data_IF_254842282225
#
_entry.id   IF_254842282225
#
_cell.length_a   1.000
_cell.length_b   1.000
_cell.length_c   1.000
_cell.angle_alpha   90.00
_cell.angle_beta   90.00
_cell.angle_gamma   90.00
#
_symmetry.space_group_name_H-M   'P 1'
#
loop_
_entity.id
_entity.type
_entity.pdbx_description
1 polymer ?
#
# COMPACT_ATOMS: atom_id res chain seq x y z
N UNK A 1 -4.29 49.32 45.99
CA UNK A 1 -4.68 48.57 45.48
C UNK A 1 -4.58 47.89 44.23
N UNK A 2 -3.80 46.46 44.43
CA UNK A 2 -2.98 45.56 44.09
C UNK A 2 -3.99 44.84 43.44
N UNK A 3 -3.90 44.83 41.74
CA UNK A 3 -4.58 44.10 41.05
C UNK A 3 -4.23 42.82 40.56
N UNK A 4 -4.30 41.77 41.25
CA UNK A 4 -3.59 40.59 40.74
C UNK A 4 -3.97 40.14 39.64
N UNK A 5 -3.61 40.08 38.80
CA UNK A 5 -3.69 39.32 37.38
C UNK A 5 -4.27 37.94 37.12
N UNK A 6 -5.09 36.99 37.29
CA UNK A 6 -5.36 35.71 37.18
C UNK A 6 -5.04 35.52 35.44
N UNK A 7 -3.56 34.59 35.40
CA UNK A 7 -3.11 34.07 33.82
C UNK A 7 -3.91 32.93 33.79
N UNK A 8 -5.12 33.17 33.39
CA UNK A 8 -5.68 31.89 32.49
C UNK A 8 -4.87 30.77 31.96
N UNK A 9 -3.98 29.78 32.75
CA UNK A 9 -3.29 28.92 31.54
C UNK A 9 -4.65 28.02 30.97
N UNK A 10 -4.85 28.53 29.10
CA UNK A 10 -5.36 28.11 28.50
C UNK A 10 -4.63 26.20 28.34
N UNK A 11 -5.13 25.12 28.77
CA UNK A 11 -5.02 23.89 28.79
C UNK A 11 -5.65 23.60 27.12
N UNK A 12 -4.37 23.28 26.07
CA UNK A 12 -4.90 22.86 25.33
C UNK A 12 -4.73 21.21 25.31
N UNK A 13 -6.25 21.20 25.18
CA UNK A 13 -6.55 19.32 25.38
C UNK A 13 -6.60 19.01 23.84
N UNK A 14 -4.95 18.45 23.81
CA UNK A 14 -4.99 17.66 22.47
C UNK A 14 -5.89 17.04 22.48
N UNK A 15 -6.84 16.87 21.84
CA UNK A 15 -8.14 15.49 21.35
C UNK A 15 -7.31 14.88 20.78
N UNK A 16 -6.53 13.35 20.79
CA UNK A 16 -6.32 12.08 20.60
C UNK A 16 -7.32 11.25 19.99
N UNK A 17 -6.96 10.67 18.91
CA UNK A 17 -7.98 9.76 18.86
C UNK A 17 -7.32 7.94 18.15
N UNK A 18 -8.23 6.98 18.68
CA UNK A 18 -8.20 5.80 18.32
C UNK A 18 -8.22 5.82 16.83
N UNK A 19 -6.99 5.29 16.11
CA UNK A 19 -7.47 4.80 14.54
C UNK A 19 -7.38 2.96 14.73
N UNK A 20 -8.35 2.76 13.66
CA UNK A 20 -7.31 1.17 12.93
C UNK A 20 -7.43 0.95 11.57
N UNK A 21 -6.61 0.10 10.87
CA UNK A 21 -6.93 -0.16 9.35
C UNK A 21 -6.69 -1.78 9.37
N UNK A 22 -7.69 -2.81 8.88
CA UNK A 22 -7.47 -3.91 8.41
C UNK A 22 -7.15 -4.23 7.16
N UNK A 23 -6.11 -5.32 6.87
CA UNK A 23 -6.07 -5.67 5.45
C UNK A 23 -6.07 -7.51 5.50
N UNK A 24 -6.41 -7.38 4.39
CA UNK A 24 -6.98 -9.04 4.49
C UNK A 24 -6.32 -9.97 3.23
N UNK A 25 -5.66 -10.45 3.23
CA UNK A 25 -4.39 -11.45 2.21
C UNK A 25 -4.56 -12.31 2.14
N UNK A 26 -5.03 -13.13 0.93
CA UNK A 26 -5.26 -14.32 0.85
C UNK A 26 -3.82 -15.30 -0.03
N UNK A 27 -3.33 -16.48 0.08
CA UNK A 27 -2.48 -16.75 -0.14
C UNK A 27 -1.65 -17.91 0.56
N UNK A 28 -0.77 -18.80 -0.05
CA UNK A 28 -0.26 -20.17 0.41
C UNK A 28 1.19 -19.82 0.79
N UNK A 29 1.62 -18.19 -0.07
CA UNK A 29 2.96 -17.77 0.79
C UNK A 29 2.83 -17.75 2.24
N UNK A 30 3.96 -18.23 2.76
CA UNK A 30 4.87 -17.91 4.57
C UNK A 30 4.41 -16.49 4.31
N UNK A 31 4.82 -15.60 3.45
CA UNK A 31 4.78 -13.96 3.61
C UNK A 31 3.72 -13.34 3.70
N UNK A 32 2.16 -13.82 3.53
CA UNK A 32 0.88 -13.12 3.20
C UNK A 32 0.67 -12.49 4.23
N UNK A 33 0.54 -12.91 5.69
CA UNK A 33 0.90 -12.11 6.77
C UNK A 33 1.87 -10.50 6.77
N UNK A 34 2.94 -10.86 6.06
CA UNK A 34 3.66 -9.58 5.99
C UNK A 34 3.08 -8.49 4.62
N UNK A 35 2.73 -8.87 4.19
CA UNK A 35 1.91 -8.12 2.91
C UNK A 35 0.66 -7.34 3.53
N UNK A 36 -0.38 -8.38 4.46
CA UNK A 36 -1.57 -7.84 5.24
C UNK A 36 -1.07 -6.76 6.53
N UNK A 37 0.08 -7.02 7.02
CA UNK A 37 0.51 -6.36 7.91
C UNK A 37 1.22 -5.27 7.36
N UNK A 38 1.89 -5.39 6.14
CA UNK A 38 2.47 -3.47 6.04
C UNK A 38 1.42 -3.18 5.50
N UNK A 39 0.28 -3.09 4.88
CA UNK A 39 -0.73 -2.66 4.03
C UNK A 39 -1.71 -1.85 5.18
N UNK A 40 -1.89 -2.46 5.94
CA UNK A 40 -2.66 -2.08 7.53
C UNK A 40 -1.63 -1.03 7.95
N UNK A 41 -0.38 -1.45 8.50
CA UNK A 41 0.28 -0.49 9.05
C UNK A 41 0.55 0.58 8.33
N UNK A 42 1.37 0.91 7.09
CA UNK A 42 1.46 1.62 5.94
C UNK A 42 -0.13 2.83 6.40
N UNK A 43 -0.76 2.23 6.14
CA UNK A 43 -2.23 3.34 6.47
C UNK A 43 -2.38 3.82 7.69
N UNK A 44 -2.08 3.31 8.58
CA UNK A 44 -2.19 4.12 10.07
C UNK A 44 -0.68 5.03 9.71
N UNK A 45 0.21 4.82 10.21
CA UNK A 45 1.48 5.66 9.45
C UNK A 45 0.71 6.71 8.43
N UNK A 46 0.69 6.57 7.61
CA UNK A 46 0.25 7.36 6.81
C UNK A 46 -1.14 8.48 7.30
N UNK A 47 -1.80 7.93 8.06
CA UNK A 47 -2.82 8.73 9.06
C UNK A 47 -2.14 9.81 10.58
N UNK A 48 -0.91 9.02 10.28
CA UNK A 48 -0.05 10.14 11.61
C UNK A 48 -0.20 8.99 12.73
N UNK A 49 -0.93 7.65 13.04
CA UNK A 49 -0.94 7.33 13.95
C UNK A 49 0.35 6.81 14.48
N UNK A 50 0.79 7.20 15.84
CA UNK A 50 1.81 6.15 16.85
C UNK A 50 1.36 5.03 17.51
N UNK A 51 2.34 4.63 18.44
CA UNK A 51 1.80 3.82 19.44
C UNK A 51 0.72 2.28 18.88
N UNK A 52 1.84 2.11 18.18
CA UNK A 52 1.11 1.24 16.82
C UNK A 52 1.25 -0.57 17.28
N UNK A 53 0.12 -1.33 17.69
CA UNK A 53 0.36 -2.41 17.63
C UNK A 53 -0.45 -3.53 16.93
N UNK A 54 -0.69 -4.71 16.68
CA UNK A 54 -1.05 -5.47 15.39
C UNK A 54 -2.11 -7.05 16.29
N UNK A 55 -3.16 -7.44 15.81
CA UNK A 55 -3.41 -8.53 16.20
C UNK A 55 -4.36 -9.14 14.51
N UNK A 56 -3.77 -10.63 14.57
CA UNK A 56 -3.83 -11.40 13.52
C UNK A 56 -4.70 -12.74 13.82
N UNK A 57 -5.84 -12.60 12.46
CA UNK A 57 -6.45 -13.66 12.46
C UNK A 57 -6.00 -14.27 11.00
N UNK A 58 -5.71 -15.98 11.34
CA UNK A 58 -5.54 -16.76 10.07
C UNK A 58 -6.91 -17.89 9.96
N UNK A 59 -7.76 -17.54 8.67
CA UNK A 59 -8.11 -18.56 8.38
C UNK A 59 -8.16 -19.65 7.39
N UNK A 60 -8.08 -20.95 7.68
CA UNK A 60 -7.50 -21.83 6.79
C UNK A 60 -8.61 -22.84 6.58
N UNK A 61 -8.72 -22.95 5.28
CA UNK A 61 -9.51 -24.48 4.42
C UNK A 61 -9.68 -25.41 5.50
N UNK A 62 -10.96 -25.92 5.65
CA UNK A 62 -11.50 -27.65 6.20
C UNK A 62 -10.36 -28.64 5.43
N UNK A 63 -10.46 -28.26 4.00
CA UNK A 63 -9.94 -29.34 2.80
C UNK A 63 -8.47 -29.44 2.56
N UNK A 64 -7.92 -28.24 3.65
CA UNK A 64 -6.00 -28.43 3.53
C UNK A 64 -5.88 -28.57 4.83
N UNK A 65 -4.39 -29.46 4.97
CA UNK A 65 -3.86 -29.54 5.85
C UNK A 65 -2.90 -28.62 6.96
N UNK A 66 -2.81 -28.27 8.01
CA UNK A 66 -2.08 -27.08 8.70
C UNK A 66 -0.49 -27.18 8.25
N UNK A 67 -0.20 -27.94 7.43
CA UNK A 67 1.47 -27.69 7.52
C UNK A 67 1.96 -26.62 7.41
N UNK A 68 1.40 -26.08 6.92
CA UNK A 68 1.78 -24.56 6.34
C UNK A 68 2.34 -23.41 7.16
N UNK A 69 0.64 -23.60 8.06
CA UNK A 69 0.65 -22.66 9.07
C UNK A 69 1.91 -22.39 10.36
N UNK A 70 2.86 -23.34 10.73
CA UNK A 70 3.64 -22.51 11.47
C UNK A 70 5.08 -21.71 10.96
N UNK A 71 5.14 -21.66 9.65
CA UNK A 71 6.18 -20.95 9.12
C UNK A 71 5.50 -19.75 8.24
N UNK A 72 4.20 -19.71 8.36
CA UNK A 72 3.30 -18.55 8.68
C UNK A 72 3.18 -17.31 9.43
N UNK A 73 2.78 -18.34 10.87
CA UNK A 73 3.06 -17.42 12.32
C UNK A 73 4.43 -17.05 12.33
N UNK A 74 5.01 -17.85 12.24
CA UNK A 74 6.82 -17.30 12.47
C UNK A 74 7.67 -15.71 11.79
N UNK A 75 7.37 -16.30 10.72
CA UNK A 75 7.34 -15.26 9.30
C UNK A 75 6.38 -13.68 9.89
N UNK A 76 5.08 -13.94 10.55
CA UNK A 76 4.73 -12.57 10.92
C UNK A 76 5.23 -12.32 12.14
N UNK A 77 5.09 -13.09 13.14
CA UNK A 77 5.94 -13.00 14.31
C UNK A 77 7.91 -12.14 14.79
N UNK A 78 8.16 -12.95 13.40
CA UNK A 78 9.18 -12.04 12.91
C UNK A 78 9.55 -10.57 12.12
N UNK A 79 8.22 -10.25 11.60
CA UNK A 79 8.14 -9.32 10.47
C UNK A 79 7.61 -8.22 11.59
N UNK A 80 6.83 -8.29 12.32
CA UNK A 80 6.11 -7.69 13.97
C UNK A 80 7.46 -7.04 14.28
N UNK A 81 8.34 -8.17 14.98
CA UNK A 81 9.35 -7.43 15.86
C UNK A 81 10.52 -6.68 14.90
N UNK A 82 10.62 -6.57 13.78
CA UNK A 82 11.23 -6.32 12.69
C UNK A 82 10.80 -4.98 12.74
N UNK A 83 9.72 -4.73 12.94
CA UNK A 83 9.14 -3.13 12.37
C UNK A 83 8.30 -2.35 13.35
N UNK A 84 9.12 -3.03 14.66
CA UNK A 84 8.47 -2.63 16.33
C UNK A 84 7.26 -2.34 17.01
N UNK A 85 6.40 -3.44 16.01
CA UNK A 85 5.22 -3.72 16.52
C UNK A 85 4.79 -4.29 17.17
N UNK A 86 4.00 -4.13 18.38
CA UNK A 86 3.81 -5.31 19.58
C UNK A 86 2.37 -6.22 18.63
N UNK A 87 2.78 -7.68 18.67
CA UNK A 87 1.38 -8.36 17.86
C UNK A 87 0.82 -8.92 19.56
N UNK A 88 -0.31 -8.31 19.64
CA UNK A 88 -1.68 -8.62 21.14
C UNK A 88 -1.80 -9.58 20.91
N UNK A 89 -2.16 -10.19 19.77
CA UNK A 89 -3.23 -11.37 19.43
C UNK A 89 -2.53 -11.67 17.98
N UNK A 90 -2.42 -13.57 18.40
CA UNK A 90 -2.45 -14.41 17.20
C UNK A 90 -3.44 -15.63 17.23
N UNK A 91 -4.85 -15.93 16.02
CA UNK A 91 -5.32 -16.58 16.33
C UNK A 91 -5.60 -17.14 15.19
N UNK A 92 -5.89 -18.43 15.47
CA UNK A 92 -6.48 -19.63 14.09
C UNK A 92 -7.61 -20.14 13.93
N UNK A 93 -7.98 -20.13 12.88
CA UNK A 93 -9.48 -21.14 12.99
C UNK A 93 -9.37 -21.77 11.35
N UNK A 94 -10.05 -23.35 11.81
CA UNK A 94 -10.81 -23.22 10.17
C UNK A 94 -11.97 -23.31 9.81
N UNK A 95 -12.19 -23.12 8.42
CA UNK A 95 -13.56 -22.32 8.16
C UNK A 95 -13.88 -23.70 6.87
N UNK A 96 -14.95 -23.85 6.37
CA UNK A 96 -15.50 -24.14 5.34
C UNK A 96 -15.60 -23.63 4.16
N UNK A 97 -15.51 -22.08 4.38
CA UNK A 97 -16.30 -20.88 3.60
C UNK A 97 -14.90 -20.35 2.56
N UNK A 98 -14.12 -20.50 3.60
CA UNK A 98 -12.49 -20.35 2.28
C UNK A 98 -12.14 -21.31 1.67
N UNK A 99 -11.52 -21.45 0.61
CA UNK A 99 -10.87 -22.18 -0.13
C UNK A 99 -9.62 -22.02 -0.57
N UNK A 100 -8.80 -20.79 0.37
CA UNK A 100 -7.29 -20.31 0.05
C UNK A 100 -7.40 -20.16 1.52
N UNK A 101 -6.21 -19.96 2.24
CA UNK A 101 -5.93 -19.20 3.67
C UNK A 101 -6.10 -17.99 3.36
N UNK A 102 -6.78 -16.88 3.91
CA UNK A 102 -6.71 -15.67 4.74
C UNK A 102 -6.12 -15.36 5.91
N UNK A 103 -5.18 -14.34 5.81
CA UNK A 103 -4.41 -14.07 6.44
C UNK A 103 -5.14 -12.47 7.22
N UNK A 104 -5.88 -12.10 8.11
CA UNK A 104 -6.54 -10.77 8.37
C UNK A 104 -5.85 -10.17 9.21
N UNK A 105 -5.11 -9.04 9.43
CA UNK A 105 -4.31 -8.02 10.16
C UNK A 105 -4.74 -6.85 10.35
N UNK A 106 -5.22 -6.52 11.46
CA UNK A 106 -5.68 -5.56 12.57
C UNK A 106 -4.45 -4.82 12.93
N UNK A 107 -4.75 -3.24 11.90
CA UNK A 107 -3.18 -2.69 13.24
C UNK A 107 -4.00 -1.44 13.98
N UNK A 108 -4.04 -1.22 14.85
CA UNK A 108 -4.64 -0.24 15.82
C UNK A 108 -3.77 0.67 16.29
N UNK A 109 -3.69 2.17 16.42
CA UNK A 109 -2.65 3.14 17.16
C UNK A 109 -3.75 4.48 17.36
N UNK A 110 -2.96 5.26 17.46
CA UNK A 110 -3.29 6.46 18.20
C UNK A 110 -2.95 7.89 17.18
N UNK A 111 -3.33 8.67 17.41
CA UNK A 111 -3.05 9.96 16.53
C UNK A 111 -3.34 11.36 16.47
N UNK A 112 -2.70 12.10 16.63
CA UNK A 112 -3.81 13.08 17.05
C UNK A 112 -4.49 13.91 16.23
N UNK A 113 -5.78 14.70 16.97
CA UNK A 113 -6.65 15.11 15.98
C UNK A 113 -5.93 15.89 15.09
N UNK A 114 -5.93 16.52 14.12
CA UNK A 114 -5.27 17.57 13.24
C UNK A 114 -6.17 17.73 12.04
N UNK A 115 -7.13 18.85 12.03
CA UNK A 115 -8.06 19.07 10.58
C UNK A 115 -7.38 18.97 9.44
N UNK A 116 -7.69 18.40 8.60
CA UNK A 116 -7.31 18.48 7.29
C UNK A 116 -7.46 20.21 6.81
N UNK A 117 -6.42 20.74 6.07
CA UNK A 117 -6.76 21.71 5.24
C UNK A 117 -8.37 22.20 4.01
N UNK A 118 -8.71 22.10 3.78
CA UNK A 118 -9.63 22.23 3.30
C UNK A 118 -9.67 22.24 1.54
N UNK A 119 -8.34 22.78 1.46
CA UNK A 119 -7.41 23.33 -0.19
C UNK A 119 -6.43 21.86 -0.14
N UNK A 120 -6.32 20.93 1.12
CA UNK A 120 -5.12 20.38 0.85
C UNK A 120 -5.42 19.02 -0.57
N UNK A 121 -6.88 18.61 -0.95
CA UNK A 121 -7.28 18.01 -1.95
C UNK A 121 -7.15 19.00 -3.30
N UNK A 122 -6.98 20.51 -3.06
CA UNK A 122 -7.91 20.97 -4.35
C UNK A 122 -6.54 21.20 -5.79
N UNK A 123 -7.58 21.91 -6.68
CA UNK A 123 -6.88 22.15 -8.16
C UNK A 123 -5.61 22.63 -8.02
N UNK A 124 -5.06 21.91 -9.06
CA UNK A 124 -3.40 22.31 -9.49
C UNK A 124 -2.56 21.56 -8.53
N UNK A 125 -3.03 20.73 -7.22
CA UNK A 125 -2.18 20.23 -6.83
C UNK A 125 -1.23 18.85 -7.80
N UNK A 126 -0.36 19.10 -7.22
CA UNK A 126 0.54 17.55 -7.90
C UNK A 126 0.25 16.44 -7.21
N UNK A 127 0.29 15.33 -8.46
CA UNK A 127 0.50 13.86 -7.82
C UNK A 127 1.75 13.72 -7.82
N UNK A 128 1.90 12.79 -7.06
CA UNK A 128 3.28 12.34 -6.94
C UNK A 128 3.31 10.70 -6.35
N UNK A 129 3.72 10.06 -7.01
CA UNK A 129 3.84 8.89 -7.12
C UNK A 129 5.11 8.47 -5.78
N UNK A 130 5.39 7.88 -5.01
CA UNK A 130 6.17 7.60 -4.17
C UNK A 130 6.41 5.63 -4.51
N UNK A 131 7.18 4.88 -4.77
CA UNK A 131 7.47 3.36 -4.87
C UNK A 131 7.29 3.51 -6.12
N UNK A 132 6.70 2.08 -6.43
CA UNK A 132 7.00 1.59 -7.50
C UNK A 132 5.55 0.44 -7.84
N UNK A 133 5.05 1.17 -9.14
CA UNK A 133 3.46 0.16 -9.66
C UNK A 133 3.58 -1.28 -9.90
N UNK A 134 2.90 -2.19 -8.84
CA UNK A 134 2.47 -3.32 -9.26
C UNK A 134 3.78 -4.17 -8.25
N UNK A 135 4.71 -4.08 -7.72
CA UNK A 135 5.96 -4.45 -7.17
C UNK A 135 5.28 -5.64 -6.06
N UNK A 136 4.29 -5.04 -5.41
CA UNK A 136 3.75 -5.58 -4.02
C UNK A 136 3.37 -7.15 -4.62
N UNK A 137 2.41 -6.91 -5.72
CA UNK A 137 1.76 -7.90 -6.51
C UNK A 137 2.82 -9.11 -6.65
N UNK A 138 4.06 -8.21 -8.06
CA UNK A 138 4.68 -9.01 -8.67
C UNK A 138 5.47 -9.98 -7.60
N UNK A 139 6.19 -9.56 -6.36
CA UNK A 139 6.49 -10.04 -5.28
C UNK A 139 5.67 -11.55 -4.94
N UNK A 140 4.38 -11.35 -4.26
CA UNK A 140 3.35 -12.02 -4.05
C UNK A 140 3.23 -13.22 -5.20
N UNK A 141 3.37 -13.04 -6.60
CA UNK A 141 3.51 -13.80 -7.71
C UNK A 141 4.30 -14.51 -7.72
N UNK A 142 5.81 -14.16 -7.25
CA UNK A 142 6.72 -14.72 -7.34
C UNK A 142 7.40 -16.04 -6.34
N UNK A 143 6.34 -15.53 -4.98
CA UNK A 143 5.96 -16.67 -4.26
C UNK A 143 5.12 -17.75 -3.96
N UNK A 144 4.02 -17.40 -4.76
CA UNK A 144 3.06 -18.21 -4.80
C UNK A 144 3.43 -19.48 -6.46
N UNK A 145 4.21 -18.82 -6.85
CA UNK A 145 4.44 -19.33 -8.33
C UNK A 145 5.86 -19.42 -8.33
N UNK A 146 6.82 -19.58 -7.43
CA UNK A 146 7.98 -19.55 -7.41
C UNK A 146 8.67 -21.13 -8.32
N UNK A 147 8.50 -22.37 -8.12
CA UNK A 147 8.68 -23.12 -9.18
C UNK A 147 8.45 -23.08 -10.88
N UNK A 148 7.31 -22.34 -10.72
CA UNK A 148 6.99 -22.10 -12.30
C UNK A 148 8.00 -20.89 -12.89
N UNK A 149 8.54 -19.75 -11.82
CA UNK A 149 9.58 -18.89 -12.40
C UNK A 149 10.39 -19.19 -12.15
N UNK A 150 11.48 -20.17 -11.35
CA UNK A 150 12.29 -20.57 -11.94
C UNK A 150 12.76 -21.99 -13.03
N UNK A 151 11.65 -21.98 -13.16
CA UNK A 151 11.80 -23.07 -14.47
C UNK A 151 11.73 -22.02 -15.77
N UNK A 152 11.05 -20.83 -15.69
CA UNK A 152 11.27 -19.45 -17.06
C UNK A 152 12.20 -18.72 -16.85
N UNK A 153 12.60 -18.42 -15.32
CA UNK A 153 13.44 -17.12 -15.37
C UNK A 153 14.96 -17.53 -14.71
N UNK A 154 15.98 -17.05 -15.35
CA UNK A 154 17.55 -16.96 -14.66
C UNK A 154 17.91 -16.95 -13.17
N UNK A 155 18.37 -17.95 -12.32
CA UNK A 155 18.73 -17.69 -10.80
C UNK A 155 18.99 -16.18 -10.55
N UNK A 156 19.97 -15.38 -11.60
CA UNK A 156 20.00 -13.78 -11.16
C UNK A 156 18.72 -13.21 -11.05
N UNK A 157 17.49 -13.37 -11.91
CA UNK A 157 16.35 -12.62 -12.16
C UNK A 157 15.48 -12.84 -10.77
N UNK A 158 15.65 -14.09 -10.40
CA UNK A 158 14.64 -14.41 -9.05
C UNK A 158 15.70 -13.73 -7.60
N UNK A 159 16.67 -13.42 -7.72
CA UNK A 159 17.44 -12.52 -6.81
C UNK A 159 17.11 -11.27 -6.97
N UNK A 160 17.20 -10.94 -8.29
CA UNK A 160 16.43 -9.39 -8.21
C UNK A 160 15.58 -9.04 -7.88
N UNK A 161 14.10 -9.89 -7.55
CA UNK A 161 12.69 -9.59 -7.16
C UNK A 161 12.77 -10.17 -5.92
N UNK A 162 13.58 -11.40 -5.02
CA UNK A 162 13.80 -11.32 -3.26
C UNK A 162 14.47 -10.03 -2.56
N UNK A 163 15.27 -9.11 -3.66
CA UNK A 163 15.92 -8.21 -3.32
C UNK A 163 14.27 -6.91 -2.97
N UNK A 164 13.71 -7.12 -3.47
CA UNK A 164 12.71 -5.98 -3.18
C UNK A 164 11.87 -6.17 -1.79
N UNK A 165 12.01 -7.59 -0.86
CA UNK A 165 10.91 -8.14 0.08
C UNK A 165 10.54 -7.40 1.48
N UNK A 166 11.38 -6.01 1.15
CA UNK A 166 11.71 -5.12 2.31
C UNK A 166 10.73 -3.59 1.52
N UNK A 167 10.59 -3.61 0.70
CA UNK A 167 10.21 -2.26 -0.21
C UNK A 167 8.50 -2.10 0.02
N UNK A 168 7.44 -3.10 0.71
CA UNK A 168 6.04 -3.03 0.95
C UNK A 168 6.50 -1.73 2.32
N UNK A 169 7.23 -2.19 3.11
CA UNK A 169 7.02 -1.01 4.29
C UNK A 169 7.49 0.45 4.45
N UNK A 170 6.33 1.22 3.69
CA UNK A 170 6.48 2.93 3.51
C UNK A 170 6.98 3.88 4.47
N UNK A 171 7.11 3.36 5.90
CA UNK A 171 7.09 4.22 6.82
C UNK A 171 8.04 5.28 6.44
N UNK A 172 9.20 5.50 6.03
CA UNK A 172 10.54 6.41 5.55
C UNK A 172 9.99 7.21 4.58
N UNK A 173 8.99 6.58 3.58
CA UNK A 173 8.54 7.72 2.52
C UNK A 173 7.23 8.19 2.94
N UNK A 174 6.53 7.82 3.92
CA UNK A 174 5.51 8.72 5.01
C UNK A 174 5.87 9.54 5.89
N UNK A 175 7.21 9.16 6.47
CA UNK A 175 7.36 10.28 7.53
C UNK A 175 7.99 11.42 6.86
N UNK A 176 8.88 11.37 5.30
CA UNK A 176 9.78 12.26 4.61
C UNK A 176 8.23 13.36 3.84
N UNK A 177 7.31 12.41 3.95
CA UNK A 177 5.73 13.83 3.13
C UNK A 177 5.60 14.63 4.34
N UNK A 178 5.47 13.98 5.44
CA UNK A 178 4.44 14.66 6.19
C UNK A 178 5.97 15.32 6.84
N UNK A 179 6.70 15.49 6.96
CA UNK A 179 7.64 16.33 7.45
C UNK A 179 7.63 17.64 6.37
N UNK A 180 7.41 17.20 4.89
CA UNK A 180 7.11 17.96 4.01
C UNK A 180 5.72 18.78 4.05
N UNK A 181 5.20 18.51 5.11
CA UNK A 181 3.73 18.70 5.61
C UNK A 181 2.57 18.58 4.29
N UNK A 182 2.80 17.04 3.84
CA UNK A 182 1.91 16.66 2.85
C UNK A 182 0.81 15.67 3.96
N UNK A 183 -0.36 15.93 3.81
CA UNK A 183 -1.29 15.63 4.30
C UNK A 183 -2.53 14.64 3.92
N UNK A 184 -2.42 14.40 2.52
CA UNK A 184 -3.00 13.38 1.49
C UNK A 184 -2.29 12.61 0.77
N UNK A 185 -1.74 11.35 1.72
CA UNK A 185 -1.50 10.10 1.22
C UNK A 185 -2.26 8.90 1.01
N UNK A 186 -2.09 8.75 -0.09
CA UNK A 186 -2.88 7.22 -0.67
C UNK A 186 -2.19 6.01 -0.73
N UNK A 187 -2.47 4.92 0.03
CA UNK A 187 -1.66 4.01 -0.13
C UNK A 187 -2.51 2.74 -1.84
N UNK A 188 -1.23 2.58 -2.34
CA UNK A 188 -1.74 1.83 -3.43
C UNK A 188 -2.15 0.45 -3.12
N UNK A 189 -3.48 -0.30 -3.44
CA UNK A 189 -3.45 -1.51 -2.99
C UNK A 189 -4.49 -2.22 -3.93
N UNK A 190 -5.32 -2.57 -3.38
CA UNK A 190 -6.33 -3.57 -4.81
C UNK A 190 -6.68 -2.84 -5.53
N UNK A 191 -6.36 -3.06 -6.75
CA UNK A 191 -6.55 -3.19 -8.38
C UNK A 191 -5.65 -1.67 -8.84
N UNK A 192 -4.36 -1.98 -8.08
CA UNK A 192 -3.36 -0.97 -8.35
C UNK A 192 -3.46 0.36 -8.23
N UNK A 193 -2.59 1.25 -9.39
CA UNK A 193 -2.68 2.51 -9.06
C UNK A 193 -3.81 3.41 -9.99
N UNK A 194 -4.43 2.67 -11.21
CA UNK A 194 -5.61 2.93 -11.67
C UNK A 194 -6.74 2.87 -10.73
N UNK A 195 -7.08 2.19 -9.82
CA UNK A 195 -7.81 2.13 -8.99
C UNK A 195 -7.39 2.97 -7.66
N UNK A 196 -6.16 3.60 -6.99
CA UNK A 196 -5.61 4.91 -6.46
C UNK A 196 -5.82 5.59 -7.05
N UNK A 197 -5.78 6.03 -7.94
CA UNK A 197 -6.03 7.31 -8.94
C UNK A 197 -7.77 7.90 -8.96
N UNK A 198 -8.26 6.76 -9.37
CA UNK A 198 -10.06 6.88 -9.39
C UNK A 198 -10.58 7.21 -8.31
N UNK A 199 -9.95 6.66 -6.69
CA UNK A 199 -10.54 6.99 -5.41
C UNK A 199 -9.92 8.32 -5.02
N UNK A 200 -8.74 8.61 -5.76
CA UNK A 200 -8.08 9.62 -5.32
C UNK A 200 -9.38 10.82 -5.78
N UNK A 201 -8.98 11.02 -7.10
CA UNK A 201 -10.13 11.96 -7.99
C UNK A 201 -11.77 11.82 -7.15
N UNK A 202 -12.50 10.93 -6.90
CA UNK A 202 -13.60 10.94 -6.56
C UNK A 202 -13.97 11.24 -5.00
N UNK A 203 -13.05 11.14 -4.54
CA UNK A 203 -12.81 11.73 -2.68
C UNK A 203 -12.63 12.88 -2.99
N UNK A 204 -11.78 13.97 -3.40
CA UNK A 204 -11.41 14.94 -3.86
C UNK A 204 -12.96 15.77 -4.53
N UNK A 205 -13.75 15.14 -5.31
CA UNK A 205 -14.41 15.65 -5.88
C UNK A 205 -14.43 16.50 -7.49
N UNK A 206 -12.33 16.34 -7.78
CA UNK A 206 -12.25 16.82 -8.90
C UNK A 206 -11.86 15.72 -9.89
N UNK A 207 -11.14 16.39 -11.40
CA UNK A 207 -10.65 15.73 -11.71
C UNK A 207 -9.03 15.40 -12.08
N UNK A 208 -8.36 14.13 -13.22
CA UNK A 208 -6.74 14.53 -12.47
C UNK A 208 -6.80 13.96 -14.01
N UNK A 209 -5.28 14.61 -14.22
CA UNK A 209 -4.75 14.44 -15.60
C UNK A 209 -3.02 13.58 -15.88
N UNK A 210 -3.37 12.63 -15.91
CA UNK A 210 -1.93 11.66 -15.79
C UNK A 210 -1.15 11.76 -16.88
N UNK A 211 0.03 11.85 -16.86
CA UNK A 211 1.52 10.96 -17.30
C UNK A 211 1.39 9.82 -17.46
N UNK A 212 0.81 8.68 -18.16
CA UNK A 212 1.66 7.48 -17.99
C UNK A 212 2.87 6.68 -18.21
N UNK A 213 3.31 7.43 -18.84
CA UNK A 213 4.55 7.33 -18.86
C UNK A 213 5.45 7.92 -17.35
N UNK A 214 4.99 8.50 -16.94
CA UNK A 214 5.78 9.20 -15.73
C UNK A 214 5.65 8.33 -14.65
N UNK A 215 4.89 6.94 -14.82
CA UNK A 215 4.36 6.16 -13.67
C UNK A 215 5.25 5.42 -13.92
N UNK A 216 6.18 5.36 -12.24
CA UNK A 216 7.30 4.23 -12.51
C UNK A 216 7.04 2.93 -12.10
N UNK A 217 7.55 1.65 -13.13
CA UNK A 217 7.52 -0.02 -12.82
C UNK A 217 8.46 -0.16 -13.33
N UNK A 218 9.02 -1.35 -12.43
CA UNK A 218 9.96 -2.07 -12.05
C UNK A 218 9.85 -2.74 -13.62
N UNK A 219 11.43 -3.19 -14.69
CA UNK A 219 11.45 -4.38 -15.50
C UNK A 219 11.07 -5.95 -14.72
N UNK A 220 11.13 -6.12 -14.03
CA UNK A 220 10.83 -7.42 -13.12
C UNK A 220 9.48 -7.56 -13.28
N UNK A 221 8.80 -6.66 -12.57
CA UNK A 221 7.24 -6.57 -12.59
C UNK A 221 6.75 -6.75 -14.12
N UNK A 222 7.16 -5.91 -15.21
CA UNK A 222 6.78 -5.96 -16.73
C UNK A 222 6.67 -7.36 -16.89
N UNK A 223 8.65 -8.20 -16.63
CA UNK A 223 8.53 -9.66 -17.07
C UNK A 223 7.28 -10.12 -16.58
N UNK A 224 7.01 -10.42 -15.05
CA UNK A 224 6.59 -10.97 -14.69
C UNK A 224 4.76 -11.00 -14.94
N UNK A 225 4.86 -10.26 -14.97
CA UNK A 225 3.18 -9.31 -15.56
C UNK A 225 3.22 -9.73 -17.15
N UNK A 226 3.75 -10.05 -17.94
CA UNK A 226 3.97 -10.55 -19.57
C UNK A 226 3.53 -12.14 -19.41
N UNK A 227 4.79 -12.63 -18.49
CA UNK A 227 4.21 -14.01 -18.36
C UNK A 227 3.26 -14.69 -18.18
N UNK A 228 2.50 -13.99 -17.27
CA UNK A 228 0.61 -13.71 -16.80
C UNK A 228 0.02 -13.31 -17.31
N UNK A 229 0.36 -12.73 -18.77
CA UNK A 229 -0.48 -11.79 -19.30
C UNK A 229 -1.68 -10.71 -18.18
N UNK A 230 -0.48 -10.20 -17.51
CA UNK A 230 -1.14 -9.15 -16.27
C UNK A 230 -1.47 -7.77 -16.58
N UNK A 231 -1.79 -7.11 -16.28
CA UNK A 231 -1.64 -5.56 -16.66
C UNK A 231 -1.42 -5.06 -15.24
N UNK A 232 0.52 -4.45 -15.10
CA UNK A 232 0.76 -4.20 -13.79
C UNK A 232 0.29 -2.55 -13.58
N UNK A 233 -0.31 -1.78 -14.30
CA UNK A 233 -1.17 -1.22 -13.58
C UNK A 233 -2.25 -1.02 -12.81
N UNK A 234 -3.13 -2.37 -13.06
CA UNK A 234 -3.73 -3.18 -12.21
C UNK A 234 -3.64 -3.82 -11.32
N UNK A 235 -2.12 -3.83 -10.68
CA UNK A 235 -1.63 -4.95 -9.49
C UNK A 235 -1.24 -3.91 -8.90
N UNK A 236 -2.03 -4.53 -7.30
CA UNK A 236 -1.55 -4.38 -6.25
C UNK A 236 -0.18 -3.67 -5.85
N UNK A 237 0.32 -2.75 -5.15
CA UNK A 237 1.45 -1.82 -4.90
C UNK A 237 1.91 -1.55 -3.48
N UNK A 238 1.37 -2.59 -2.63
CA UNK A 238 1.79 -1.86 -1.18
C UNK A 238 3.21 -1.97 -0.95
N UNK A 239 2.90 -0.19 -0.19
CA UNK A 239 4.42 0.07 -0.11
C UNK A 239 4.53 1.59 -0.67
N UNK A 240 3.24 1.36 -1.91
CA UNK A 240 3.68 2.58 -2.94
C UNK A 240 2.44 3.23 -2.48
N UNK A 241 2.87 4.67 -2.43
CA UNK A 241 2.05 5.98 -2.58
C UNK A 241 1.25 6.96 -3.21
N UNK A 242 0.26 7.20 -3.78
CA UNK A 242 -0.36 8.80 -4.28
C UNK A 242 -0.43 10.16 -3.30
N UNK A 243 0.64 10.74 -3.55
CA UNK A 243 0.70 12.03 -2.77
C UNK A 243 0.36 13.35 -3.43
N UNK A 244 -0.45 14.15 -2.58
CA UNK A 244 -0.73 15.27 -2.75
C UNK A 244 -0.34 16.14 -2.52
N UNK A 245 0.87 17.56 -3.54
CA UNK A 245 1.60 18.14 -2.85
C UNK A 245 1.36 19.53 -3.60
N UNK A 246 1.95 20.63 -3.40
CA UNK A 246 1.69 21.79 -4.20
C UNK A 246 2.86 22.09 -4.96
N UNK A 247 4.55 21.79 -4.22
CA UNK A 247 5.48 21.37 -4.85
C UNK A 247 5.73 19.84 -5.22
N UNK A 248 5.00 19.11 -6.09
CA UNK A 248 5.90 17.75 -6.06
C UNK A 248 6.89 17.93 -6.76
N UNK A 249 7.62 18.71 -7.65
CA UNK A 249 8.62 18.55 -7.91
C UNK A 249 10.08 18.08 -6.78
N UNK A 250 9.69 19.20 -5.98
CA UNK A 250 10.64 19.47 -4.51
C UNK A 250 10.48 17.66 -3.77
N UNK A 251 9.08 17.57 -3.60
CA UNK A 251 8.86 16.22 -2.88
C UNK A 251 9.23 15.12 -3.40
N UNK A 252 8.98 14.78 -4.95
CA UNK A 252 9.82 13.76 -5.50
C UNK A 252 11.78 14.04 -5.29
N UNK A 253 12.22 14.63 -5.44
CA UNK A 253 13.26 15.38 -5.26
C UNK A 253 13.68 14.77 -4.09
N UNK A 254 13.49 15.25 -3.14
CA UNK A 254 13.42 14.77 -1.58
C UNK A 254 13.24 13.34 -1.41
N UNK A 255 12.14 12.45 -1.74
CA UNK A 255 12.26 10.32 -1.58
C UNK A 255 13.16 10.25 -2.13
N UNK A 256 13.55 10.77 -3.66
CA UNK A 256 14.43 10.16 -4.37
C UNK A 256 16.24 10.28 -3.62
N UNK A 257 16.33 11.75 -2.93
CA UNK A 257 17.73 11.62 -2.36
C UNK A 257 17.99 10.79 -1.45
N UNK A 258 16.49 10.21 -0.72
CA UNK A 258 16.58 9.25 -0.13
C UNK A 258 16.46 7.78 -0.14
N UNK A 259 16.57 7.81 -1.74
CA UNK A 259 16.52 6.26 -1.77
C UNK A 259 15.16 5.77 -2.12
N UNK A 260 14.07 6.37 -2.63
CA UNK A 260 13.20 6.19 -2.84
C UNK A 260 12.73 6.67 -4.36
N UNK A 261 12.06 5.98 -5.03
CA UNK A 261 11.78 5.97 -6.28
C UNK A 261 10.34 7.05 -6.01
N UNK A 262 10.72 7.81 -7.07
CA UNK A 262 9.22 8.84 -7.03
C UNK A 262 9.22 9.90 -8.07
N UNK A 263 7.81 10.39 -8.94
CA UNK A 263 7.98 11.09 -9.80
C UNK A 263 6.45 11.80 -9.29
N UNK A 264 6.86 13.29 -10.19
CA UNK A 264 5.52 13.43 -10.28
C UNK A 264 4.83 13.12 -11.75
N UNK A 265 3.58 12.37 -11.87
CA UNK A 265 2.84 11.88 -13.21
C UNK A 265 1.74 12.10 -13.32
N UNK A 266 1.56 13.76 -12.50
CA UNK A 266 0.02 14.27 -13.06
C UNK A 266 -0.76 15.19 -11.81
N UNK A 267 -1.16 16.03 -12.56
CA UNK A 267 -2.22 17.08 -11.23
C UNK A 267 -3.58 16.73 -11.29
N UNK A 268 -4.24 17.06 -10.26
CA UNK A 268 -5.11 17.74 -9.85
C UNK A 268 -5.88 18.74 -10.94
N UNK A 269 -7.22 18.26 -11.53
CA UNK A 269 -7.64 19.22 -12.23
C UNK A 269 -9.03 20.08 -11.58
N UNK A 270 -9.29 21.58 -12.51
CA UNK A 270 -11.04 21.84 -11.96
C UNK A 270 -12.21 20.99 -12.41
N UNK A 271 -12.37 20.06 -13.40
CA UNK A 271 -13.24 19.16 -13.65
C UNK A 271 -13.25 17.97 -13.13
N UNK A 272 -14.57 17.10 -13.73
CA UNK A 272 -14.54 16.22 -13.19
C UNK A 272 -13.89 14.60 -13.99
N UNK A 273 -13.15 15.20 -15.23
CA UNK A 273 -12.49 13.92 -15.63
C UNK A 273 -11.21 13.44 -15.14
N UNK A 274 -10.96 12.19 -15.40
CA UNK A 274 -10.31 10.93 -14.89
C UNK A 274 -9.39 10.87 -15.99
N UNK A 275 -8.53 11.77 -16.57
CA UNK A 275 -7.46 11.34 -17.90
C UNK A 275 -6.31 11.00 -17.48
N UNK A 276 -5.86 9.93 -18.68
CA UNK A 276 -4.67 9.43 -18.56
C UNK A 276 -3.85 9.66 -20.17
N UNK A 277 -2.74 10.44 -20.40
CA UNK A 277 -2.04 10.51 -21.74
C UNK A 277 -0.65 9.69 -21.61
N UNK A 278 -0.69 8.88 -22.66
CA UNK A 278 0.40 8.42 -23.30
C UNK A 278 1.37 9.05 -24.58
N UNK A 279 2.09 9.63 -24.77
CA UNK A 279 1.93 10.65 -25.30
C UNK A 279 0.84 11.55 -26.22
N UNK A 280 0.28 11.09 -27.35
CA UNK A 280 -0.84 11.65 -28.27
C UNK A 280 -2.14 11.04 -27.39
N UNK A 281 -1.96 9.92 -27.23
CA UNK A 281 -3.19 9.27 -26.86
C UNK A 281 -4.08 9.35 -25.61
N UNK A 282 -4.83 9.91 -25.29
CA UNK A 282 -5.88 10.40 -24.61
C UNK A 282 -7.24 8.92 -23.91
N UNK A 283 -6.93 8.16 -22.96
CA UNK A 283 -7.68 7.34 -22.36
C UNK A 283 -8.21 7.99 -20.90
N UNK A 284 -9.64 7.51 -20.73
CA UNK A 284 -10.27 8.20 -19.54
C UNK A 284 -10.06 6.79 -18.36
N UNK A 285 -9.44 7.04 -17.24
CA UNK A 285 -8.82 6.05 -16.51
C UNK A 285 -11.07 5.12 -15.90
N UNK A 286 -11.34 4.41 -16.61
CA UNK A 286 -12.60 3.41 -15.97
C UNK A 286 -12.86 3.29 -14.65
N UNK A 287 -13.78 3.06 -13.86
CA UNK A 287 -14.27 2.20 -12.93
C UNK A 287 -13.53 1.17 -12.18
N UNK A 288 -12.75 1.36 -11.14
CA UNK A 288 -11.76 0.16 -10.39
C UNK A 288 -12.26 -1.48 -10.57
N UNK A 289 -11.52 -1.79 -11.43
CA UNK A 289 -11.37 -3.48 -11.72
C UNK A 289 -10.41 -4.49 -10.93
N UNK A 290 -11.47 -5.55 -10.46
CA UNK A 290 -10.69 -6.15 -9.55
C UNK A 290 -9.14 -6.59 -9.86
N UNK A 291 -8.20 -6.82 -8.72
CA UNK A 291 -7.10 -6.44 -8.65
C UNK A 291 -5.84 -7.91 -9.71
N UNK A 292 -5.95 -8.09 -11.03
CA UNK A 292 -4.79 -8.95 -11.84
C UNK A 292 -4.36 -9.73 -10.85
N UNK A 293 -4.15 -9.18 -9.60
CA UNK A 293 -3.32 -10.71 -8.66
C UNK A 293 -4.55 -11.64 -8.29
N UNK A 294 -5.79 -11.62 -8.78
CA UNK A 294 -7.15 -12.34 -8.28
C UNK A 294 -7.24 -13.72 -9.47
N UNK A 295 -6.34 -13.40 -10.76
CA UNK A 295 -5.90 -14.46 -11.67
C UNK A 295 -4.83 -15.44 -11.39
N UNK A 296 -3.86 -15.13 -10.58
CA UNK A 296 -3.02 -16.14 -9.85
C UNK A 296 -3.15 -16.46 -9.16
N UNK A 297 -4.02 -15.99 -7.70
CA UNK A 297 -3.77 -16.64 -6.35
C UNK A 297 -5.28 -17.45 -6.51
N UNK A 298 -6.25 -16.90 -7.22
CA UNK A 298 -7.16 -17.53 -7.13
C UNK A 298 -8.02 -18.80 -8.03
N UNK A 299 -6.56 -19.25 -8.67
CA UNK A 299 -6.44 -20.55 -9.36
C UNK A 299 -5.69 -21.38 -9.27
N UNK A 300 -6.03 -21.98 -8.15
CA UNK A 300 -4.96 -22.88 -8.29
C UNK A 300 -5.43 -24.01 -9.20
N UNK A 301 -4.91 -24.50 -9.97
CA UNK A 301 -4.87 -25.39 -10.77
C UNK A 301 -5.39 -26.97 -9.80
N UNK A 302 -6.52 -27.39 -9.68
CA UNK A 302 -6.55 -28.50 -8.61
C UNK A 302 -5.37 -29.88 -9.31
N UNK A 303 -4.55 -30.15 -8.67
CA UNK A 303 -3.87 -31.04 -9.24
C UNK A 303 -4.54 -32.51 -8.69
N UNK A 304 -5.14 -33.50 -9.76
CA UNK A 304 -5.27 -34.74 -10.34
C UNK A 304 -4.29 -35.25 -9.33
#
# INVERSE_FOLDING_TARGET
>A
MEESGQKTMSTDIQTVRAVSATSCICGWSKETGAYALAEALNELVAEGAGSLNAQVRILIPESHGSSRLPAVQKQIEKTCREQGVPLLSLLQYKTPVASLPLVAVTCTGITECTAQPEDAAGQGREIVLAGWTGLAGMLRIAEEREAELKERFAPAFIKQIEAFNGSIFAGKAIRIAREADIRILRQITEGGIFAALWHLAKEAGTGIDIDMKKISVRQETIEVCENYRLNPYQLTSTGSFLMLAADGGRLAGELRRNGIEAAVIGRMTDNNDKVIRNGEEIRYIDRPAPDEINKIIGHTKSGY
#
